data_IF_355253443335
#
_entry.id   IF_355253443335
#
_cell.length_a   1.000
_cell.length_b   1.000
_cell.length_c   1.000
_cell.angle_alpha   90.00
_cell.angle_beta   90.00
_cell.angle_gamma   90.00
#
_symmetry.space_group_name_H-M   'P 1'
#
loop_
_entity.id
_entity.type
_entity.pdbx_description
1 polymer ?
#
# COMPACT_ATOMS: atom_id res chain seq x y z
N UNK A 1 25.75 21.20 6.06
CA UNK A 1 25.20 19.91 5.63
C UNK A 1 23.85 19.95 7.05
N UNK A 2 23.17 20.52 6.57
CA UNK A 2 21.67 20.22 7.42
C UNK A 2 20.79 20.30 6.04
N UNK A 3 20.19 20.87 5.09
CA UNK A 3 19.33 21.16 4.08
C UNK A 3 19.03 20.07 3.28
N UNK A 4 19.92 18.60 3.08
CA UNK A 4 19.36 17.44 2.19
C UNK A 4 18.52 16.57 3.03
N UNK A 5 18.70 16.35 4.46
CA UNK A 5 17.83 15.31 5.32
C UNK A 5 16.10 15.52 5.16
N UNK A 6 15.81 16.84 4.83
CA UNK A 6 14.54 17.64 5.42
C UNK A 6 13.35 16.81 3.65
N UNK A 7 14.67 17.24 2.56
CA UNK A 7 13.55 17.01 1.26
C UNK A 7 13.61 15.64 1.04
N UNK A 8 14.57 14.47 1.54
CA UNK A 8 14.11 13.36 1.55
C UNK A 8 13.17 12.94 2.59
N UNK A 9 12.52 13.42 3.34
CA UNK A 9 11.67 12.60 4.33
C UNK A 9 9.98 13.34 3.68
N UNK A 10 9.84 14.17 2.92
CA UNK A 10 9.02 14.62 2.17
C UNK A 10 8.30 13.69 1.05
N UNK A 11 10.05 13.14 0.27
CA UNK A 11 9.51 12.65 -0.41
C UNK A 11 8.76 11.61 -0.10
N UNK A 12 9.35 10.56 0.60
CA UNK A 12 9.08 9.48 1.09
C UNK A 12 7.11 9.11 1.60
N UNK A 13 7.10 10.41 2.13
CA UNK A 13 5.62 10.65 2.48
C UNK A 13 4.95 10.82 1.65
N UNK A 14 4.89 11.38 0.27
CA UNK A 14 3.82 11.66 -1.12
C UNK A 14 3.78 10.40 -1.66
N UNK A 15 5.03 9.42 -1.96
CA UNK A 15 5.17 8.14 -2.05
C UNK A 15 3.87 7.35 -1.75
N UNK A 16 4.25 7.31 -0.15
CA UNK A 16 3.22 6.61 0.52
C UNK A 16 1.90 6.86 -0.09
N UNK A 17 1.39 8.02 0.74
CA UNK A 17 0.48 8.72 -0.12
C UNK A 17 -0.17 7.93 -1.78
N UNK A 18 0.62 7.97 -2.67
CA UNK A 18 0.12 7.18 -3.68
C UNK A 18 -0.09 6.12 -3.87
N UNK A 19 0.69 5.34 -3.30
CA UNK A 19 0.61 4.00 -3.01
C UNK A 19 -0.53 3.52 -2.46
N UNK A 20 -0.95 4.43 -1.51
CA UNK A 20 -2.36 3.91 -0.38
C UNK A 20 -3.59 4.20 -1.53
N UNK A 21 -3.43 4.49 -2.44
CA UNK A 21 -4.60 4.82 -3.85
C UNK A 21 -4.39 3.76 -4.78
N UNK A 22 -3.55 3.13 -5.36
CA UNK A 22 -3.56 1.85 -6.22
C UNK A 22 -4.06 0.74 -5.73
N UNK A 23 -4.05 0.02 -4.46
CA UNK A 23 -4.81 -0.84 -4.46
C UNK A 23 -6.36 -1.12 -4.46
N UNK A 24 -7.43 -0.55 -4.54
CA UNK A 24 -8.54 -0.49 -4.80
C UNK A 24 -8.79 -0.31 -6.27
N UNK A 25 -8.44 -0.98 -7.48
CA UNK A 25 -8.77 -1.04 -8.67
C UNK A 25 -8.52 -2.02 -9.47
N UNK A 26 -8.72 -3.46 -8.90
CA UNK A 26 -8.48 -4.31 -9.49
C UNK A 26 -9.09 -5.49 -8.56
N UNK A 27 -10.94 -5.59 -8.54
CA UNK A 27 -11.70 -6.88 -8.37
C UNK A 27 -12.84 -6.73 -8.03
N UNK A 28 -13.97 -7.58 -9.08
CA UNK A 28 -15.02 -7.45 -8.83
C UNK A 28 -15.14 -8.38 -10.05
N UNK A 29 -15.58 -9.81 -9.64
CA UNK A 29 -18.02 -9.54 -9.78
C UNK A 29 -17.90 -10.49 -8.74
N UNK A 30 -19.31 -9.97 -8.68
CA UNK A 30 -20.72 -10.30 -7.94
C UNK A 30 -20.74 -10.61 -7.10
N UNK A 31 -20.96 -10.53 -5.77
CA UNK A 31 -22.18 -11.22 -4.80
C UNK A 31 -21.85 -12.17 -3.37
N UNK A 32 -21.92 -11.62 -2.38
CA UNK A 32 -22.59 -12.05 -1.05
C UNK A 32 -21.49 -11.96 -0.02
N UNK A 33 -21.00 -11.79 0.67
CA UNK A 33 -21.10 -11.54 1.97
C UNK A 33 -20.65 -10.38 2.70
N UNK A 34 -21.12 -9.56 3.29
CA UNK A 34 -20.79 -8.17 3.99
C UNK A 34 -21.56 -8.49 5.49
N UNK A 35 -20.46 -9.18 5.98
CA UNK A 35 -20.22 -8.07 7.44
C UNK A 35 -18.40 -8.41 8.24
N UNK A 36 -17.48 -9.18 7.06
CA UNK A 36 -16.21 -9.70 7.79
C UNK A 36 -15.18 -8.31 8.19
N UNK A 37 -15.54 -7.17 6.65
CA UNK A 37 -14.45 -6.47 6.16
C UNK A 37 -13.90 -5.31 7.12
N UNK A 38 -15.04 -4.81 8.01
CA UNK A 38 -15.11 -3.88 9.04
C UNK A 38 -14.42 -4.25 10.18
N UNK A 39 -14.44 -5.43 10.57
CA UNK A 39 -13.76 -6.23 11.69
C UNK A 39 -12.71 -6.19 11.47
N UNK A 40 -12.11 -6.64 10.58
CA UNK A 40 -10.31 -6.97 10.10
C UNK A 40 -9.56 -5.65 9.69
N UNK A 41 -10.35 -4.64 9.47
CA UNK A 41 -9.77 -3.22 9.56
C UNK A 41 -10.06 -2.34 10.85
N UNK A 42 -10.68 -2.89 11.68
CA UNK A 42 -10.73 -2.73 13.30
C UNK A 42 -9.55 -3.31 13.98
N UNK A 43 -9.57 -4.36 13.91
CA UNK A 43 -8.27 -5.11 14.64
C UNK A 43 -7.07 -4.57 14.57
N UNK A 44 -6.82 -4.08 13.05
CA UNK A 44 -5.75 -4.08 12.24
C UNK A 44 -5.52 -2.70 12.92
N UNK A 45 -6.18 -1.68 12.96
CA UNK A 45 -5.92 -0.37 13.29
C UNK A 45 -5.43 -0.64 14.69
N UNK A 46 -6.15 -1.35 16.20
CA UNK A 46 -5.96 -1.49 17.39
C UNK A 46 -4.54 -1.97 17.36
N UNK A 47 -3.84 -2.86 16.67
CA UNK A 47 -2.74 -3.51 16.85
C UNK A 47 -1.62 -2.31 16.64
N UNK A 48 -2.14 -1.30 15.51
CA UNK A 48 -0.96 -0.27 15.33
C UNK A 48 -0.77 1.03 16.50
N UNK A 49 -2.05 0.99 17.33
CA UNK A 49 -2.10 1.98 18.26
C UNK A 49 -1.91 1.68 19.37
N UNK A 50 -1.61 -0.01 19.43
CA UNK A 50 -1.31 -0.77 20.92
C UNK A 50 0.02 -0.49 20.49
N UNK A 51 1.03 -1.05 19.39
CA UNK A 51 2.33 -1.29 19.38
C UNK A 51 3.19 0.08 19.31
N UNK A 52 2.15 1.20 18.98
CA UNK A 52 2.92 2.45 18.57
C UNK A 52 2.77 3.19 20.62
N UNK A 53 1.89 2.93 21.22
CA UNK A 53 2.31 2.84 22.62
C UNK A 53 2.98 1.91 23.37
N UNK A 54 3.36 0.60 22.92
CA UNK A 54 4.41 -0.49 23.47
C UNK A 54 6.20 0.26 23.17
N UNK A 55 5.91 0.75 22.07
CA UNK A 55 7.46 1.43 21.62
C UNK A 55 7.30 2.48 22.26
N UNK A 56 6.92 3.40 22.90
CA UNK A 56 6.65 4.78 23.31
C UNK A 56 6.60 5.71 22.54
N UNK A 57 6.02 5.69 21.26
CA UNK A 57 5.87 6.35 19.95
C UNK A 57 4.46 7.63 20.68
N UNK A 58 3.70 6.59 21.33
CA UNK A 58 2.61 7.89 22.02
C UNK A 58 1.90 7.31 23.48
N UNK A 59 1.45 8.19 23.80
CA UNK A 59 0.98 7.72 25.64
C UNK A 59 -0.37 7.12 25.59
N UNK A 60 -0.21 6.72 26.67
CA UNK A 60 -2.29 6.17 26.20
C UNK A 60 -3.32 7.19 26.12
N UNK A 61 -3.21 8.10 26.45
CA UNK A 61 -3.92 9.34 26.63
C UNK A 61 -4.27 9.39 25.23
N UNK A 62 -3.36 9.48 24.45
CA UNK A 62 -3.22 10.12 22.90
C UNK A 62 -3.46 9.06 22.24
N UNK A 63 -3.69 7.69 22.70
CA UNK A 63 -4.22 6.36 21.85
C UNK A 63 -5.76 6.77 22.07
N UNK A 64 -6.19 6.55 23.87
CA UNK A 64 -7.27 6.61 23.67
C UNK A 64 -7.97 7.83 22.99
N UNK A 65 -7.93 9.22 22.62
CA UNK A 65 -8.13 10.03 21.79
C UNK A 65 -8.59 9.43 20.09
N UNK A 66 -7.34 8.83 19.46
CA UNK A 66 -7.26 8.54 18.50
C UNK A 66 -8.61 7.24 18.17
N UNK A 67 -8.41 6.57 19.30
CA UNK A 67 -9.97 5.80 19.31
C UNK A 67 -10.93 6.01 19.28
N UNK A 68 -11.08 7.24 19.86
CA UNK A 68 -12.52 7.66 20.09
C UNK A 68 -12.77 8.35 18.58
N UNK A 69 -11.87 9.38 18.64
CA UNK A 69 -12.01 9.98 16.82
C UNK A 69 -12.27 9.21 15.38
N UNK A 70 -11.70 8.06 16.12
CA UNK A 70 -11.48 6.77 15.06
C UNK A 70 -12.95 6.53 14.74
N UNK A 71 -13.47 5.97 15.94
CA UNK A 71 -14.97 5.54 16.24
C UNK A 71 -15.98 6.52 15.71
N UNK A 72 -16.25 7.93 16.10
CA UNK A 72 -16.81 8.90 15.60
C UNK A 72 -16.76 9.04 14.18
N UNK A 73 -16.02 8.95 13.59
CA UNK A 73 -15.77 9.24 12.07
C UNK A 73 -16.17 7.68 11.35
N UNK A 74 -16.55 6.40 11.63
CA UNK A 74 -16.91 5.41 11.61
C UNK A 74 -18.32 5.21 11.42
N UNK A 75 -18.66 5.80 12.44
CA UNK A 75 -20.68 6.01 12.98
C UNK A 75 -20.57 7.56 11.87
N UNK A 76 -19.92 8.44 11.69
CA UNK A 76 -20.80 9.38 10.63
C UNK A 76 -21.01 8.66 9.25
N UNK A 77 -20.01 7.85 9.16
CA UNK A 77 -20.24 7.66 7.36
C UNK A 77 -20.80 6.66 7.81
N UNK A 78 -21.04 5.77 8.41
CA UNK A 78 -22.44 5.02 8.37
C UNK A 78 -23.87 5.74 8.24
N UNK A 79 -24.02 6.71 8.30
CA UNK A 79 -24.56 7.42 8.44
C UNK A 79 -24.75 8.24 7.27
N UNK A 80 -24.42 9.24 6.73
CA UNK A 80 -24.01 9.37 5.29
C UNK A 80 -24.61 8.60 4.47
N UNK A 81 -24.26 7.29 4.56
CA UNK A 81 -24.37 5.93 3.15
C UNK A 81 -26.32 5.90 3.19
N UNK A 82 -27.17 5.98 4.18
CA UNK A 82 -28.36 6.00 4.53
C UNK A 82 -29.06 6.30 3.63
N UNK A 83 -28.47 7.83 3.19
CA UNK A 83 -29.70 9.14 2.63
C UNK A 83 -28.99 8.81 1.45
N UNK A 84 -28.21 8.39 0.70
CA UNK A 84 -28.07 8.46 -0.41
C UNK A 84 -29.34 7.68 -1.52
N UNK A 85 -30.38 7.87 -2.54
CA UNK A 85 -31.21 7.17 -3.43
C UNK A 85 -29.97 6.12 -3.85
N UNK A 86 -30.73 5.18 -4.03
CA UNK A 86 -29.94 3.88 -5.28
C UNK A 86 -29.77 4.72 -6.56
N UNK A 87 -28.53 5.44 -7.03
CA UNK A 87 -28.23 5.94 -7.93
C UNK A 87 -28.60 4.85 -9.13
N UNK A 88 -29.82 4.54 -10.16
CA UNK A 88 -29.48 3.66 -11.05
C UNK A 88 -28.27 3.60 -12.41
N UNK A 89 -27.99 2.86 -12.16
CA UNK A 89 -26.76 3.20 -13.73
C UNK A 89 -27.22 3.39 -14.93
N UNK A 90 -26.41 4.89 -15.50
CA UNK A 90 -26.19 5.52 -16.73
C UNK A 90 -26.59 4.04 -17.75
N UNK A 91 -27.57 3.82 -18.32
CA UNK A 91 -27.60 2.96 -19.38
C UNK A 91 -28.35 3.91 -20.47
N UNK A 92 -28.20 5.04 -20.89
CA UNK A 92 -28.56 5.06 -22.56
C UNK A 92 -30.15 6.13 -22.11
N UNK A 93 -29.76 6.79 -21.39
CA UNK A 93 -30.64 8.46 -21.43
C UNK A 93 -30.86 8.82 -22.49
N UNK A 94 -32.23 8.78 -22.77
CA UNK A 94 -32.21 9.94 -24.11
C UNK A 94 -31.69 10.85 -24.19
N UNK A 95 -30.69 11.59 -24.94
CA UNK A 95 -30.10 13.00 -24.75
C UNK A 95 -31.63 14.09 -24.43
N UNK A 96 -31.78 14.50 -23.43
CA UNK A 96 -32.58 15.66 -23.40
C UNK A 96 -31.74 16.52 -24.11
N UNK A 97 -32.13 17.09 -24.55
CA UNK A 97 -31.57 18.62 -25.27
C UNK A 97 -31.08 19.52 -24.16
N UNK A 98 -30.00 19.50 -23.21
CA UNK A 98 -29.60 20.08 -22.19
C UNK A 98 -30.29 21.34 -22.36
N UNK A 99 -31.25 21.80 -21.89
CA UNK A 99 -31.46 23.16 -21.64
C UNK A 99 -30.41 24.11 -21.51
N UNK A 100 -29.52 24.55 -22.42
CA UNK A 100 -28.42 25.03 -21.97
C UNK A 100 -28.68 26.08 -21.55
N UNK A 101 -27.92 26.23 -20.26
CA UNK A 101 -28.43 27.72 -19.49
C UNK A 101 -27.96 28.61 -19.77
N UNK A 102 -28.81 29.38 -20.40
CA UNK A 102 -28.33 31.07 -21.46
C UNK A 102 -27.00 31.54 -20.33
N UNK A 103 -26.07 30.97 -21.34
CA UNK A 103 -24.86 32.41 -20.86
C UNK A 103 -25.02 33.83 -20.58
N UNK A 104 -24.03 34.37 -20.35
CA UNK A 104 -24.34 35.87 -19.87
C UNK A 104 -24.93 36.54 -21.12
N UNK A 105 -24.32 36.11 -22.38
CA UNK A 105 -25.05 36.82 -23.49
C UNK A 105 -26.92 36.56 -23.51
N UNK A 106 -27.18 35.55 -23.13
CA UNK A 106 -28.66 34.54 -23.12
C UNK A 106 -28.99 35.12 -22.37
N UNK A 107 -29.01 35.52 -21.42
CA UNK A 107 -29.66 36.25 -19.85
C UNK A 107 -29.96 37.66 -20.52
N UNK A 108 -29.01 38.49 -20.87
CA UNK A 108 -29.33 39.65 -21.63
C UNK A 108 -30.07 39.92 -22.99
N UNK A 109 -29.68 39.40 -23.57
CA UNK A 109 -30.68 39.33 -24.69
C UNK A 109 -32.03 38.34 -24.68
N UNK A 110 -32.44 37.69 -23.23
CA UNK A 110 -33.55 37.00 -22.91
C UNK A 110 -34.25 38.04 -22.26
N UNK A 111 -33.61 39.12 -21.63
CA UNK A 111 -34.02 40.51 -20.60
C UNK A 111 -34.79 41.46 -21.43
N UNK A 112 -34.19 42.02 -22.38
CA UNK A 112 -34.38 42.62 -23.57
C UNK A 112 -35.23 42.53 -24.17
N UNK A 113 -35.37 41.04 -24.72
CA UNK A 113 -36.85 40.37 -25.48
C UNK A 113 -38.12 40.92 -24.31
N UNK A 114 -37.76 39.87 -23.09
CA UNK A 114 -38.72 40.26 -21.98
C UNK A 114 -39.58 41.49 -21.58
N UNK A 115 -38.47 42.86 -21.76
CA UNK A 115 -38.96 44.11 -21.83
C UNK A 115 -39.31 44.55 -22.98
N UNK A 116 -39.70 43.42 -23.97
CA UNK A 116 -39.93 44.02 -25.52
C UNK A 116 -38.94 45.56 -26.69
N UNK A 117 -37.86 45.32 -26.29
CA UNK A 117 -36.78 46.27 -26.45
C UNK A 117 -36.18 45.68 -27.57
N UNK A 118 -36.49 44.51 -27.57
CA UNK A 118 -35.80 43.78 -29.11
C UNK A 118 -36.70 42.62 -29.28
N UNK A 119 -36.92 42.43 -30.90
CA UNK A 119 -37.85 41.16 -31.56
C UNK A 119 -36.83 39.53 -31.08
N UNK A 120 -37.50 38.84 -30.68
CA UNK A 120 -36.84 37.34 -30.76
C UNK A 120 -35.88 36.87 -31.81
N UNK A 121 -36.64 37.44 -33.10
CA UNK A 121 -35.65 37.57 -34.39
C UNK A 121 -34.00 38.03 -34.29
N UNK A 122 -34.49 39.24 -33.81
CA UNK A 122 -33.22 40.26 -33.41
C UNK A 122 -32.34 39.64 -32.15
N UNK A 123 -32.72 38.55 -31.41
CA UNK A 123 -32.49 37.88 -30.05
C UNK A 123 -31.39 37.10 -30.77
N UNK A 124 -32.25 36.47 -31.65
CA UNK A 124 -31.36 34.76 -32.69
C UNK A 124 -30.50 35.39 -33.09
N UNK A 125 -30.83 36.39 -33.99
CA UNK A 125 -29.60 36.96 -34.88
C UNK A 125 -28.46 36.69 -33.90
N UNK A 126 -28.48 38.19 -33.17
CA UNK A 126 -27.49 38.57 -32.30
C UNK A 126 -26.56 37.27 -32.00
N UNK A 127 -27.69 36.29 -31.20
CA UNK A 127 -27.42 34.85 -30.61
C UNK A 127 -26.01 34.23 -31.31
N UNK A 128 -26.77 34.27 -32.64
CA UNK A 128 -26.08 33.63 -34.02
C UNK A 128 -24.73 34.13 -34.19
N UNK A 129 -24.93 35.75 -34.56
CA UNK A 129 -23.55 36.36 -34.78
C UNK A 129 -22.13 36.26 -33.81
N UNK A 130 -23.06 36.36 -32.57
CA UNK A 130 -21.80 36.59 -31.53
C UNK A 130 -21.28 34.90 -31.50
N UNK A 131 -22.22 33.76 -32.29
CA UNK A 131 -21.60 32.21 -32.00
C UNK A 131 -20.91 31.80 -32.97
N UNK A 132 -21.14 32.49 -34.42
CA UNK A 132 -20.18 33.03 -35.13
C UNK A 132 -18.72 33.44 -35.61
N UNK A 133 -18.77 34.02 -35.19
CA UNK A 133 -17.34 35.12 -34.36
C UNK A 133 -16.49 34.37 -33.37
N UNK A 134 -16.58 33.34 -32.75
CA UNK A 134 -16.34 32.67 -31.57
C UNK A 134 -15.43 31.86 -32.81
N UNK A 135 -14.37 31.49 -32.23
CA UNK A 135 -12.66 31.22 -33.35
C UNK A 135 -13.06 29.65 -32.96
N UNK A 136 -12.91 28.64 -33.43
CA UNK A 136 -12.85 27.06 -33.51
C UNK A 136 -11.71 27.11 -31.94
N UNK A 137 -12.27 26.54 -31.22
CA UNK A 137 -11.49 26.17 -29.93
C UNK A 137 -10.59 24.94 -30.18
N UNK A 138 -10.18 24.37 -31.73
CA UNK A 138 -9.41 23.80 -31.95
C UNK A 138 -7.76 23.76 -32.31
N UNK A 139 -7.72 25.12 -32.25
CA UNK A 139 -6.03 25.43 -32.06
C UNK A 139 -5.33 25.77 -30.97
N UNK A 140 -5.83 25.31 -29.86
CA UNK A 140 -5.59 25.32 -28.69
C UNK A 140 -4.21 24.13 -28.16
N UNK A 141 -2.93 25.12 -27.80
CA UNK A 141 -1.97 23.89 -28.17
C UNK A 141 -2.23 23.11 -26.44
N UNK A 142 -1.96 21.62 -26.63
CA UNK A 142 -2.49 20.66 -26.20
C UNK A 142 -1.15 20.85 -24.51
N UNK A 143 -0.75 21.23 -23.86
CA UNK A 143 -0.14 21.57 -22.48
C UNK A 143 -0.13 20.47 -21.99
N UNK A 144 -1.54 20.06 -21.78
CA UNK A 144 -1.71 19.63 -20.20
C UNK A 144 -1.61 18.27 -20.60
N UNK A 145 -1.81 17.22 -22.15
CA UNK A 145 -1.38 16.49 -22.51
C UNK A 145 -0.56 16.22 -21.97
N UNK A 146 1.14 17.08 -22.46
CA UNK A 146 2.09 16.57 -22.76
C UNK A 146 2.75 16.52 -21.12
N UNK A 147 2.24 17.72 -20.37
CA UNK A 147 2.46 17.30 -18.95
C UNK A 147 1.97 15.86 -18.31
N UNK A 148 0.95 15.40 -18.60
CA UNK A 148 0.11 14.34 -18.54
C UNK A 148 0.98 13.22 -18.93
N UNK A 149 1.73 13.11 -20.14
CA UNK A 149 2.81 12.34 -20.57
C UNK A 149 3.98 11.78 -19.59
N UNK A 150 4.40 13.39 -19.67
CA UNK A 150 5.76 13.04 -18.95
C UNK A 150 5.48 12.72 -17.93
N UNK A 151 4.36 13.30 -16.69
CA UNK A 151 4.27 12.18 -15.41
C UNK A 151 4.40 10.97 -15.72
N UNK A 152 3.73 10.51 -16.37
CA UNK A 152 3.50 8.53 -16.67
C UNK A 152 4.71 8.42 -16.84
N UNK A 153 5.17 8.58 -17.45
CA UNK A 153 6.82 7.95 -18.22
C UNK A 153 7.78 7.90 -16.45
N UNK A 154 7.50 8.91 -16.11
CA UNK A 154 8.23 9.30 -14.62
C UNK A 154 7.83 8.21 -13.51
N UNK A 155 6.16 8.31 -13.56
CA UNK A 155 6.14 7.09 -12.51
C UNK A 155 5.75 5.60 -13.10
N UNK A 156 6.35 5.14 -14.25
CA UNK A 156 6.61 4.19 -14.67
C UNK A 156 8.20 3.70 -14.33
N UNK A 157 8.67 4.57 -14.71
CA UNK A 157 10.51 4.70 -14.36
C UNK A 157 9.99 4.08 -12.89
N UNK A 158 9.28 5.10 -11.70
CA UNK A 158 9.93 4.26 -10.23
C UNK A 158 9.51 3.26 -9.94
N UNK A 159 8.37 3.00 -10.37
CA UNK A 159 7.97 1.66 -10.47
C UNK A 159 8.75 0.36 -10.97
N UNK A 160 9.37 0.42 -11.80
CA UNK A 160 10.31 -0.75 -12.02
C UNK A 160 11.85 -0.62 -11.41
N UNK A 161 11.90 0.76 -10.80
CA UNK A 161 13.31 1.01 -10.01
C UNK A 161 13.01 0.31 -8.27
N UNK A 162 11.42 0.74 -8.39
CA UNK A 162 11.23 0.42 -6.95
C UNK A 162 10.70 -2.18 -6.87
N UNK A 163 10.54 -2.09 -8.26
CA UNK A 163 10.82 -3.57 -8.07
C UNK A 163 11.85 -3.98 -8.16
N UNK A 164 12.73 -3.30 -8.79
CA UNK A 164 14.42 -3.97 -8.79
C UNK A 164 15.29 -4.04 -7.37
N UNK A 165 14.61 -2.68 -7.16
CA UNK A 165 15.44 -2.53 -5.44
C UNK A 165 14.49 -4.01 -4.86
N UNK A 166 13.00 -4.05 -4.84
CA UNK A 166 12.57 -4.91 -3.87
C UNK A 166 12.63 -6.62 -4.74
N UNK A 167 13.22 -7.19 -5.76
CA UNK A 167 14.02 -8.33 -6.07
C UNK A 167 15.63 -8.34 -5.55
N UNK A 168 16.30 -7.24 -5.48
CA UNK A 168 17.75 -7.57 -4.60
C UNK A 168 17.43 -7.20 -3.28
N UNK A 169 16.09 -6.77 -2.13
CA UNK A 169 16.01 -7.71 -1.70
C UNK A 169 16.08 -8.67 -0.73
N UNK A 170 15.12 -9.40 -1.55
CA UNK A 170 14.03 -10.78 -1.96
C UNK A 170 15.92 -11.66 -2.16
N UNK A 171 16.55 -11.71 -2.80
CA UNK A 171 18.30 -11.79 -3.38
C UNK A 171 18.70 -11.90 -2.09
N UNK A 172 18.94 -10.67 -1.54
CA UNK A 172 20.21 -10.50 -0.49
C UNK A 172 19.07 -11.67 1.26
N UNK A 173 17.82 -11.34 1.47
CA UNK A 173 17.06 -12.60 2.07
C UNK A 173 17.64 -13.85 1.63
N UNK A 174 17.64 -14.43 0.30
CA UNK A 174 17.80 -15.70 0.09
C UNK A 174 19.25 -16.03 0.31
N UNK A 175 20.24 -15.05 -0.10
CA UNK A 175 21.68 -15.09 0.65
C UNK A 175 21.91 -15.40 1.96
N UNK A 176 21.54 -14.72 2.90
CA UNK A 176 21.12 -14.45 3.79
C UNK A 176 20.66 -16.01 4.62
N UNK A 177 19.65 -16.70 4.73
CA UNK A 177 19.01 -17.73 4.64
C UNK A 177 19.82 -19.19 4.45
N UNK A 178 20.84 -18.76 3.05
CA UNK A 178 21.44 -20.63 2.25
C UNK A 178 23.05 -19.89 3.44
N UNK A 179 23.17 -18.59 3.71
CA UNK A 179 24.19 -18.44 5.04
C UNK A 179 24.16 -19.47 6.19
N UNK A 180 23.03 -19.14 6.75
CA UNK A 180 22.57 -19.36 8.02
C UNK A 180 22.45 -20.44 7.66
N UNK A 181 21.50 -21.50 6.61
CA UNK A 181 22.07 -22.37 6.71
C UNK A 181 23.23 -23.86 6.80
N UNK A 182 24.27 -22.94 5.97
CA UNK A 182 25.09 -23.48 5.67
C UNK A 182 26.13 -23.12 7.16
N UNK A 183 25.75 -22.60 7.72
CA UNK A 183 26.28 -22.31 9.30
C UNK A 183 25.86 -23.39 10.42
N UNK A 184 24.74 -23.24 9.86
CA UNK A 184 23.62 -24.69 10.31
C UNK A 184 24.16 -26.10 10.12
N UNK A 185 24.41 -26.10 9.12
CA UNK A 185 25.16 -26.84 8.75
C UNK A 185 26.21 -27.53 9.23
N UNK A 186 26.92 -26.93 9.42
CA UNK A 186 28.63 -27.02 9.85
C UNK A 186 28.96 -27.45 11.06
N UNK A 187 27.95 -26.33 11.87
CA UNK A 187 27.82 -26.97 13.29
C UNK A 187 27.16 -28.25 13.72
N UNK A 188 26.35 -28.75 12.99
CA UNK A 188 25.71 -29.97 13.39
C UNK A 188 26.75 -31.40 13.09
N UNK A 189 27.88 -30.81 11.79
CA UNK A 189 28.78 -31.66 11.57
C UNK A 189 29.93 -31.38 12.32
N UNK A 190 30.22 -30.41 12.94
CA UNK A 190 31.31 -30.66 14.17
C UNK A 190 30.80 -31.04 15.20
N UNK A 191 29.50 -30.94 15.58
CA UNK A 191 28.88 -31.56 16.76
C UNK A 191 28.83 -33.17 16.87
N UNK A 192 28.57 -33.62 15.51
CA UNK A 192 28.60 -35.12 15.27
C UNK A 192 30.39 -35.85 15.00
N UNK A 193 31.17 -34.66 14.38
CA UNK A 193 32.36 -35.65 14.91
C UNK A 193 32.79 -35.26 16.39
N UNK A 194 32.95 -34.19 16.64
CA UNK A 194 32.74 -34.35 18.65
C UNK A 194 31.97 -35.48 18.90
N UNK A 195 30.82 -36.07 19.15
CA UNK A 195 30.69 -37.24 19.67
C UNK A 195 30.91 -37.87 18.90
N UNK A 196 31.65 -38.44 17.98
CA UNK A 196 32.28 -39.66 17.79
C UNK A 196 33.54 -39.87 17.92
N UNK A 197 34.40 -38.90 18.42
CA UNK A 197 35.48 -38.56 18.84
C UNK A 197 35.87 -39.25 20.46
N UNK A 198 34.26 -38.30 20.70
CA UNK A 198 34.03 -38.53 22.61
C UNK A 198 33.69 -40.30 22.21
N UNK A 199 33.03 -40.82 21.46
CA UNK A 199 32.65 -42.27 21.39
C UNK A 199 33.97 -43.25 21.51
N UNK A 200 34.82 -42.50 20.98
CA UNK A 200 35.84 -43.34 20.43
C UNK A 200 36.98 -43.27 21.64
N UNK A 201 37.09 -42.19 22.54
CA UNK A 201 37.94 -42.21 23.29
C UNK A 201 37.10 -42.78 24.24
N UNK A 202 35.70 -42.93 24.53
CA UNK A 202 34.99 -43.56 25.93
C UNK A 202 35.30 -45.34 25.55
N UNK A 203 35.74 -45.59 24.54
CA UNK A 203 35.61 -47.08 23.71
C UNK A 203 37.26 -47.75 24.51
N UNK A 204 37.74 -46.73 24.20
CA UNK A 204 39.50 -47.01 24.70
C UNK A 204 39.66 -47.04 25.77
N UNK A 205 39.06 -45.82 26.97
CA UNK A 205 38.87 -45.44 28.17
C UNK A 205 38.51 -46.88 28.76
N UNK A 206 37.36 -47.98 27.92
CA UNK A 206 36.99 -48.76 28.89
C UNK A 206 37.97 -49.93 28.23
N UNK A 207 38.33 -50.20 27.19
CA UNK A 207 39.24 -51.40 27.16
C UNK A 207 40.95 -51.22 27.82
N UNK A 208 41.02 -49.87 28.36
CA UNK A 208 42.03 -49.59 29.10
C UNK A 208 41.85 -50.24 30.24
N UNK A 209 40.33 -49.50 30.80
CA UNK A 209 40.17 -50.47 32.28
C UNK A 209 39.55 -52.00 32.30
N UNK A 210 39.56 -52.47 31.21
CA UNK A 210 39.26 -53.72 30.89
C UNK A 210 40.87 -54.73 31.17
N UNK A 211 41.51 -54.29 30.60
CA UNK A 211 43.07 -54.49 30.63
C UNK A 211 43.75 -54.84 31.16
N UNK A 212 43.23 -53.62 32.44
CA UNK A 212 43.83 -53.21 33.56
C UNK A 212 43.24 -54.27 34.61
N UNK A 213 41.98 -54.74 34.78
CA UNK A 213 41.37 -55.47 35.28
C UNK A 213 41.38 -57.01 35.28
N UNK A 214 42.16 -56.96 34.14
CA UNK A 214 42.74 -58.57 33.61
C UNK A 214 43.76 -58.96 33.92
N UNK A 215 44.79 -57.81 33.81
CA UNK A 215 46.21 -57.73 34.17
C UNK A 215 46.39 -57.65 35.71
N UNK A 216 45.65 -57.22 36.90
CA UNK A 216 45.19 -56.84 38.07
C UNK A 216 44.99 -58.51 38.61
N UNK A 217 44.14 -58.89 37.77
CA UNK A 217 43.46 -60.60 38.24
C UNK A 217 44.60 -61.71 37.66
N UNK A 218 45.25 -62.09 36.80
CA UNK A 218 46.77 -62.52 36.30
C UNK A 218 48.08 -62.46 37.32
N UNK A 219 47.81 -61.19 37.96
CA UNK A 219 48.76 -60.71 39.16
C UNK A 219 48.35 -61.04 40.65
N UNK A 220 47.13 -61.21 40.74
CA UNK A 220 46.80 -61.79 41.40
C UNK A 220 46.61 -63.64 41.54
N UNK A 221 46.42 -64.09 40.97
CA UNK A 221 46.43 -65.33 40.54
C UNK A 221 48.08 -66.43 40.48
N UNK A 222 49.22 -64.82 40.53
CA UNK A 222 50.26 -65.52 40.31
C UNK A 222 51.51 -65.66 41.47
N UNK A 223 50.57 -65.06 42.54
CA UNK A 223 50.99 -64.83 43.91
C UNK A 223 50.08 -65.76 45.00
N UNK A 224 49.00 -67.16 44.35
CA UNK A 224 48.50 -68.00 45.20
C UNK A 224 48.81 -69.06 45.25
#
# INVERSE_FOLDING_TARGET
>A
MKTLVATLALSTFLVSLLFAQERDRRSDPKKEAQPKIEKANWDRIKERIEGAVERGEMTREQADQKYKELKKSLEAKSQGNRNQPKRARPGSSPQIPRQRRPDALGQLVGKLVAEKKINREDARRIIETASASRPPMQNRPNTHGRISGELRDILDQARNELAELQEAREEMHREHEEWERHRDEHAEHEEQEHHRDEHAEREEREHHRDEHAEREEREHHRDE
#
